data_IF_208206570068
#
_entry.id   IF_208206570068
#
_cell.length_a   1.000
_cell.length_b   1.000
_cell.length_c   1.000
_cell.angle_alpha   90.00
_cell.angle_beta   90.00
_cell.angle_gamma   90.00
#
_symmetry.space_group_name_H-M   'P 1'
#
loop_
_entity.id
_entity.type
_entity.pdbx_description
1 polymer ?
#
# COMPACT_ATOMS: atom_id res chain seq x y z
N UNK A 1 4.90 -16.51 40.91
CA UNK A 1 4.08 -16.60 39.48
C UNK A 1 4.64 -16.11 38.28
N UNK A 2 5.81 -15.51 38.07
CA UNK A 2 6.58 -14.85 37.83
C UNK A 2 7.48 -15.72 36.65
N UNK A 3 7.51 -16.68 37.13
CA UNK A 3 8.51 -17.81 36.14
C UNK A 3 7.91 -19.16 36.32
N UNK A 4 6.32 -19.14 36.29
CA UNK A 4 5.59 -20.03 35.18
C UNK A 4 5.05 -19.11 34.30
N UNK A 5 5.05 -17.94 33.97
CA UNK A 5 4.95 -17.45 33.25
C UNK A 5 6.03 -17.09 31.81
N UNK A 6 7.32 -17.10 32.23
CA UNK A 6 8.28 -17.14 31.37
C UNK A 6 8.31 -18.54 30.75
N UNK A 7 8.07 -19.71 31.56
CA UNK A 7 8.31 -21.18 31.19
C UNK A 7 6.68 -21.31 29.83
N UNK A 8 5.93 -20.79 30.20
CA UNK A 8 5.07 -20.75 29.31
C UNK A 8 4.63 -20.42 28.00
N UNK A 9 5.37 -19.04 28.18
CA UNK A 9 5.71 -17.90 27.18
C UNK A 9 6.76 -18.67 26.23
N UNK A 10 7.93 -19.58 26.60
CA UNK A 10 9.23 -20.16 26.13
C UNK A 10 8.52 -21.16 25.30
N UNK A 11 6.84 -22.15 26.11
CA UNK A 11 6.69 -23.37 25.91
C UNK A 11 5.78 -23.18 23.98
N UNK A 12 5.34 -21.76 24.51
CA UNK A 12 4.13 -21.65 23.19
C UNK A 12 4.68 -21.08 22.24
N UNK A 13 6.05 -20.20 22.50
CA UNK A 13 7.04 -19.61 21.15
C UNK A 13 7.46 -21.33 20.55
N UNK A 14 8.17 -22.19 21.22
CA UNK A 14 8.60 -23.41 20.81
C UNK A 14 7.17 -24.07 19.97
N UNK A 15 6.03 -23.98 20.27
CA UNK A 15 5.35 -24.49 19.69
C UNK A 15 4.77 -23.56 18.30
N UNK A 16 4.95 -22.65 18.22
CA UNK A 16 4.85 -21.74 17.05
C UNK A 16 6.09 -22.15 16.21
N UNK A 17 7.05 -21.97 16.89
CA UNK A 17 7.97 -22.72 15.83
C UNK A 17 7.98 -24.22 14.94
N UNK A 18 7.56 -24.76 15.51
CA UNK A 18 7.00 -26.43 14.82
C UNK A 18 5.73 -26.45 14.47
N UNK A 19 4.94 -25.33 13.88
CA UNK A 19 3.99 -25.08 13.33
C UNK A 19 4.49 -24.27 11.57
N UNK A 20 5.82 -24.30 11.37
CA UNK A 20 6.34 -23.65 10.09
C UNK A 20 6.66 -24.89 9.00
N UNK A 21 5.99 -25.02 7.95
CA UNK A 21 6.57 -25.64 6.98
C UNK A 21 6.62 -27.18 6.77
N UNK A 22 5.12 -28.03 6.74
CA UNK A 22 4.73 -28.85 6.31
C UNK A 22 4.94 -28.52 4.52
N UNK A 23 6.16 -29.25 4.53
CA UNK A 23 6.54 -29.06 2.96
C UNK A 23 5.85 -31.13 3.13
N UNK A 24 4.25 -30.28 1.45
CA UNK A 24 3.53 -31.72 1.14
C UNK A 24 4.35 -32.41 0.32
N UNK A 25 5.28 -33.28 0.95
CA UNK A 25 5.99 -34.81 -0.23
C UNK A 25 4.41 -35.43 -0.53
N UNK A 26 4.15 -34.74 -1.64
CA UNK A 26 3.37 -35.36 -2.69
C UNK A 26 4.20 -36.52 -3.30
N UNK A 27 4.39 -37.42 -2.81
CA UNK A 27 4.94 -38.85 -3.76
C UNK A 27 3.65 -39.56 -3.86
N UNK A 28 2.78 -39.29 -4.42
CA UNK A 28 1.70 -39.93 -5.58
C UNK A 28 2.14 -40.38 -6.43
N UNK A 29 2.44 -41.62 -6.22
CA UNK A 29 2.72 -42.67 -7.53
C UNK A 29 1.54 -42.94 -8.27
N UNK A 30 1.06 -41.76 -9.17
CA UNK A 30 0.10 -41.94 -10.48
C UNK A 30 0.62 -42.06 -11.46
N UNK A 31 -0.16 -43.07 -11.57
CA UNK A 31 0.52 -43.97 -13.32
C UNK A 31 0.99 -43.24 -13.82
N UNK A 32 2.34 -42.71 -14.51
CA UNK A 32 2.64 -42.11 -15.67
C UNK A 32 1.70 -42.46 -17.09
N UNK A 33 0.84 -41.37 -17.55
CA UNK A 33 0.10 -41.63 -19.01
C UNK A 33 1.59 -41.32 -19.74
N UNK A 34 2.12 -42.04 -20.69
CA UNK A 34 2.45 -42.03 -21.71
C UNK A 34 3.01 -41.06 -22.18
N UNK A 35 3.95 -40.20 -21.95
CA UNK A 35 4.09 -38.90 -22.48
C UNK A 35 3.65 -39.16 -23.82
N UNK A 36 2.94 -38.56 -24.61
CA UNK A 36 2.60 -37.97 -25.98
C UNK A 36 3.28 -36.76 -25.96
N UNK A 37 4.47 -36.29 -26.63
CA UNK A 37 5.04 -35.69 -26.75
C UNK A 37 4.19 -34.49 -28.00
N UNK A 38 3.06 -34.59 -27.62
CA UNK A 38 2.71 -33.09 -28.17
C UNK A 38 3.50 -31.97 -28.33
N UNK A 39 3.20 -31.22 -29.34
CA UNK A 39 4.67 -30.03 -29.45
C UNK A 39 3.59 -28.96 -28.33
N UNK A 40 4.43 -28.79 -27.48
CA UNK A 40 3.95 -27.46 -26.56
C UNK A 40 3.75 -26.38 -27.25
N UNK A 41 2.68 -26.06 -27.87
CA UNK A 41 2.05 -24.68 -28.22
C UNK A 41 2.01 -23.98 -26.74
N UNK A 42 3.01 -23.07 -27.02
CA UNK A 42 3.03 -22.03 -26.14
C UNK A 42 1.67 -21.23 -26.07
N UNK A 43 0.85 -21.19 -25.23
CA UNK A 43 0.12 -20.77 -25.54
C UNK A 43 0.18 -19.47 -24.89
N UNK A 44 -0.49 -18.03 -25.35
CA UNK A 44 -0.44 -16.42 -24.85
C UNK A 44 -0.64 -16.30 -23.39
N UNK A 45 -0.84 -17.16 -22.82
CA UNK A 45 -1.31 -17.19 -21.31
C UNK A 45 0.07 -17.63 -20.86
N UNK A 46 0.69 -18.77 -20.99
CA UNK A 46 2.02 -18.89 -20.34
C UNK A 46 3.15 -17.43 -20.82
N UNK A 47 3.00 -17.02 -22.08
CA UNK A 47 3.81 -16.26 -21.96
C UNK A 47 3.09 -14.40 -20.91
N UNK A 48 2.09 -14.80 -20.68
CA UNK A 48 1.78 -13.71 -19.57
C UNK A 48 2.20 -14.06 -18.32
N UNK A 49 2.15 -15.20 -18.04
CA UNK A 49 2.29 -15.80 -16.28
C UNK A 49 4.15 -15.49 -16.52
N UNK A 50 4.90 -15.91 -17.24
CA UNK A 50 6.46 -16.02 -17.50
C UNK A 50 6.02 -14.69 -17.50
N UNK A 51 5.94 -13.50 -17.70
CA UNK A 51 5.91 -12.18 -17.86
C UNK A 51 5.98 -11.82 -16.24
N UNK A 52 5.05 -11.62 -15.95
CA UNK A 52 4.66 -12.02 -14.44
C UNK A 52 5.91 -12.24 -13.53
N UNK A 53 6.11 -13.29 -13.26
CA UNK A 53 7.01 -14.03 -12.77
C UNK A 53 8.23 -13.40 -12.93
N UNK A 54 9.13 -13.41 -14.28
CA UNK A 54 9.89 -12.09 -14.69
C UNK A 54 10.17 -10.42 -14.03
N UNK A 55 8.85 -10.45 -14.17
CA UNK A 55 8.43 -8.80 -13.41
C UNK A 55 8.94 -8.68 -11.68
N UNK A 56 8.35 -9.96 -11.29
CA UNK A 56 8.16 -10.16 -9.77
C UNK A 56 10.11 -10.28 -9.48
N UNK A 57 10.61 -11.26 -10.20
CA UNK A 57 11.98 -11.52 -9.93
C UNK A 57 12.83 -10.09 -10.01
N UNK A 58 12.26 -9.28 -11.15
CA UNK A 58 13.18 -8.18 -11.40
C UNK A 58 13.32 -6.79 -9.55
N UNK A 59 14.69 -6.12 -9.57
CA UNK A 59 14.61 -5.28 -8.85
C UNK A 59 13.50 -3.96 -9.02
N UNK A 60 13.33 -3.36 -8.39
CA UNK A 60 12.41 -1.81 -8.58
C UNK A 60 12.77 -0.84 -9.63
N UNK A 61 13.77 -0.69 -10.15
CA UNK A 61 14.74 0.04 -11.18
C UNK A 61 14.42 -0.44 -12.39
N UNK A 62 14.84 -1.57 -12.76
CA UNK A 62 14.23 -2.72 -13.64
C UNK A 62 12.55 -2.58 -14.09
N UNK A 63 11.38 -2.75 -12.94
CA UNK A 63 10.86 -3.03 -13.51
C UNK A 63 9.85 -2.10 -13.55
N UNK A 64 10.63 -0.53 -12.73
CA UNK A 64 9.81 0.21 -13.54
C UNK A 64 10.33 0.95 -14.70
N UNK A 65 11.16 0.53 -15.79
CA UNK A 65 11.64 0.40 -16.73
C UNK A 65 10.97 -0.32 -17.58
N UNK A 66 10.79 -1.69 -17.14
CA UNK A 66 10.16 -2.17 -18.25
C UNK A 66 8.51 -1.69 -18.19
N UNK A 67 7.68 -1.73 -17.25
CA UNK A 67 6.24 -1.23 -16.85
C UNK A 67 6.30 0.39 -17.88
N UNK A 68 7.55 1.34 -17.95
CA UNK A 68 7.61 2.62 -18.44
C UNK A 68 7.63 2.50 -20.14
N UNK A 69 7.96 1.32 -20.77
CA UNK A 69 8.31 0.59 -21.67
C UNK A 69 7.18 0.72 -22.19
N UNK A 70 6.18 -0.39 -21.55
CA UNK A 70 5.36 -1.01 -22.02
C UNK A 70 4.10 -0.17 -22.18
N UNK A 71 4.19 0.82 -20.87
CA UNK A 71 3.06 2.49 -21.37
C UNK A 71 2.99 3.18 -22.47
N UNK A 72 4.48 3.12 -22.37
CA UNK A 72 4.96 3.66 -23.99
C UNK A 72 4.41 3.50 -24.95
N UNK A 73 4.41 1.73 -25.37
CA UNK A 73 4.23 1.10 -26.58
C UNK A 73 3.12 0.53 -26.39
N UNK A 74 1.73 0.99 -25.70
CA UNK A 74 0.46 0.97 -25.75
C UNK A 74 -0.09 2.04 -25.88
N UNK A 75 0.92 3.67 -25.84
CA UNK A 75 0.44 4.46 -26.03
C UNK A 75 0.52 4.69 -27.68
N UNK A 76 1.46 4.59 -28.04
CA UNK A 76 2.11 4.72 -29.67
C UNK A 76 1.48 3.46 -30.47
N UNK A 77 1.21 1.92 -30.04
CA UNK A 77 0.80 1.34 -31.12
C UNK A 77 -0.37 0.05 -29.57
N UNK A 78 -1.36 0.66 -29.77
CA UNK A 78 -2.17 -0.13 -28.64
C UNK A 78 -2.70 -1.12 -29.12
N UNK A 79 -1.91 -2.14 -28.60
CA UNK A 79 -2.08 -3.94 -28.91
C UNK A 79 -3.03 -4.72 -27.36
N UNK A 80 -3.90 -5.85 -27.70
CA UNK A 80 -4.69 -6.72 -26.61
C UNK A 80 -3.48 -7.02 -25.81
N UNK A 81 -2.10 -7.60 -26.75
CA UNK A 81 -0.96 -8.20 -25.65
C UNK A 81 -0.60 -7.40 -24.58
N UNK A 82 -0.17 -6.39 -25.19
CA UNK A 82 0.69 -4.99 -24.26
C UNK A 82 -0.20 -4.62 -23.55
N UNK A 83 -1.36 -4.63 -23.47
CA UNK A 83 -2.21 -4.05 -22.06
C UNK A 83 -2.70 -5.38 -21.39
N UNK A 84 -2.93 -6.35 -21.52
CA UNK A 84 -2.75 -7.62 -20.94
C UNK A 84 -1.47 -7.46 -20.02
N UNK A 85 -0.29 -7.31 -20.28
CA UNK A 85 0.90 -7.34 -19.60
C UNK A 85 0.92 -6.36 -18.56
N UNK A 86 0.45 -4.89 -19.21
CA UNK A 86 -0.11 -3.94 -18.03
C UNK A 86 -0.85 -4.37 -17.04
N UNK A 87 -2.17 -5.22 -17.69
CA UNK A 87 -2.55 -5.44 -16.45
C UNK A 87 -2.06 -6.60 -15.34
N UNK A 88 -1.23 -7.48 -15.75
CA UNK A 88 -0.46 -8.41 -14.76
C UNK A 88 0.65 -7.04 -13.92
N UNK A 89 1.32 -6.73 -14.86
CA UNK A 89 2.52 -5.41 -14.48
C UNK A 89 2.29 -4.63 -13.35
N UNK A 90 0.29 -4.23 -13.50
CA UNK A 90 0.12 -3.03 -12.33
C UNK A 90 0.20 -3.73 -10.95
N UNK A 91 -0.04 -5.28 -10.81
CA UNK A 91 -0.11 -5.54 -9.62
C UNK A 91 1.64 -5.69 -9.15
N UNK A 92 2.09 -5.39 -9.47
CA UNK A 92 3.48 -5.71 -9.40
C UNK A 92 4.51 -4.67 -9.05
N UNK A 93 4.23 -3.19 -10.29
CA UNK A 93 4.38 -2.04 -9.88
C UNK A 93 3.82 -0.77 -10.22
N UNK A 94 3.82 0.41 -9.40
CA UNK A 94 3.33 1.34 -9.72
C UNK A 94 2.92 2.22 -11.25
N UNK A 95 4.43 1.80 -11.62
CA UNK A 95 4.85 2.69 -13.17
C UNK A 95 3.99 1.78 -14.43
N UNK A 96 3.33 0.77 -14.07
CA UNK A 96 2.55 -0.18 -14.94
C UNK A 96 1.65 0.51 -15.58
N UNK A 97 1.40 1.61 -15.29
CA UNK A 97 -0.05 2.79 -15.83
C UNK A 97 -0.81 2.79 -14.65
N UNK A 98 -1.93 3.72 -15.05
CA UNK A 98 -3.07 3.91 -14.29
C UNK A 98 -4.32 3.22 -13.93
N UNK A 99 -4.48 2.36 -12.94
CA UNK A 99 -5.23 1.01 -12.58
C UNK A 99 -6.81 1.43 -12.94
N UNK A 100 -7.76 2.57 -13.32
CA UNK A 100 -9.14 2.80 -13.65
C UNK A 100 -8.96 2.70 -15.34
N UNK A 101 -7.73 3.52 -15.73
CA UNK A 101 -7.27 3.32 -17.11
C UNK A 101 -7.31 1.85 -17.63
N UNK A 102 -6.58 1.02 -16.87
CA UNK A 102 -6.37 -0.06 -17.32
C UNK A 102 -8.04 -0.70 -17.46
N UNK A 103 -8.49 -0.82 -16.33
CA UNK A 103 -9.67 -1.57 -16.00
C UNK A 103 -10.81 -1.08 -17.38
N UNK A 104 -10.29 -0.14 -17.45
CA UNK A 104 -11.48 0.81 -18.69
C UNK A 104 -11.12 0.04 -19.85
N UNK A 105 -10.06 0.10 -20.19
CA UNK A 105 -8.88 -0.44 -21.87
C UNK A 105 -9.66 -1.66 -21.95
N UNK A 106 -9.08 -2.60 -20.91
CA UNK A 106 -9.69 -4.49 -20.06
C UNK A 106 -11.38 -4.48 -20.93
N UNK A 107 -12.24 -3.52 -20.13
CA UNK A 107 -13.50 -3.66 -20.32
C UNK A 107 -14.18 -3.48 -21.83
N UNK A 108 -13.50 -3.00 -22.41
CA UNK A 108 -13.86 -2.76 -24.03
C UNK A 108 -13.00 -3.78 -24.75
N UNK A 109 -12.15 -4.95 -24.35
CA UNK A 109 -11.95 -6.00 -25.25
C UNK A 109 -13.15 -6.98 -25.20
N UNK A 110 -13.62 -7.60 -26.60
CA UNK A 110 -14.36 -8.51 -26.74
C UNK A 110 -13.83 -9.78 -26.14
N UNK A 111 -15.40 -10.90 -25.36
CA UNK A 111 -14.22 -11.56 -24.83
C UNK A 111 -13.80 -13.13 -26.36
N UNK A 112 -14.72 -13.08 -27.27
CA UNK A 112 -13.69 -13.43 -28.52
C UNK A 112 -12.74 -13.21 -28.83
N UNK A 113 -12.25 -11.85 -28.86
CA UNK A 113 -10.63 -11.25 -28.77
C UNK A 113 -9.37 -12.31 -27.84
N UNK A 114 -10.19 -12.71 -26.82
CA UNK A 114 -9.55 -13.27 -25.76
C UNK A 114 -9.58 -14.67 -26.21
N UNK A 115 -8.35 -14.97 -27.07
CA UNK A 115 -8.50 -16.78 -27.53
C UNK A 115 -9.28 -17.90 -26.91
N UNK A 116 -8.73 -18.23 -25.62
CA UNK A 116 -8.71 -19.16 -24.29
C UNK A 116 -9.58 -18.71 -23.51
N UNK A 117 -10.41 -19.37 -22.89
CA UNK A 117 -11.08 -19.16 -21.94
C UNK A 117 -10.19 -19.13 -20.32
N UNK A 118 -9.03 -19.60 -20.18
CA UNK A 118 -8.11 -20.22 -19.62
C UNK A 118 -7.71 -18.13 -19.49
N UNK A 119 -7.65 -17.51 -20.55
CA UNK A 119 -7.08 -16.27 -20.86
C UNK A 119 -7.98 -15.67 -19.90
N UNK A 120 -9.19 -15.86 -20.26
CA UNK A 120 -9.94 -14.96 -19.44
C UNK A 120 -10.75 -14.96 -18.47
N UNK A 121 -10.33 -15.64 -17.47
CA UNK A 121 -10.02 -16.58 -16.21
C UNK A 121 -9.17 -15.45 -15.73
N UNK A 122 -8.09 -15.69 -16.18
CA UNK A 122 -6.88 -14.66 -15.61
C UNK A 122 -7.00 -13.45 -15.31
N UNK A 123 -7.41 -13.10 -16.86
CA UNK A 123 -7.81 -11.33 -17.17
C UNK A 123 -9.00 -10.73 -15.94
N UNK A 124 -10.15 -11.94 -15.63
CA UNK A 124 -11.05 -11.70 -14.66
C UNK A 124 -10.68 -11.21 -13.41
N UNK A 125 -9.46 -12.63 -12.97
CA UNK A 125 -8.90 -12.76 -11.86
C UNK A 125 -8.34 -11.21 -11.35
N UNK A 126 -7.13 -10.75 -12.31
CA UNK A 126 -6.30 -9.90 -12.57
C UNK A 126 -7.23 -8.86 -12.22
N UNK A 127 -8.07 -8.35 -12.98
CA UNK A 127 -8.98 -7.26 -12.96
C UNK A 127 -9.90 -7.03 -11.84
N UNK A 128 -10.13 -7.94 -11.03
CA UNK A 128 -10.34 -7.98 -9.89
C UNK A 128 -9.60 -7.67 -8.72
N UNK A 129 -8.38 -8.52 -8.59
CA UNK A 129 -7.63 -7.83 -7.84
C UNK A 129 -6.87 -6.27 -7.79
N UNK A 130 -6.72 -5.62 -9.03
CA UNK A 130 -7.04 -4.19 -9.49
C UNK A 130 -8.03 -3.66 -8.79
N UNK A 131 -9.28 -4.25 -8.90
CA UNK A 131 -10.03 -3.29 -8.51
C UNK A 131 -10.12 -2.81 -6.89
N UNK A 132 -10.08 -4.54 -6.32
CA UNK A 132 -9.51 -4.16 -4.48
C UNK A 132 -8.51 -3.47 -4.13
N UNK A 133 -7.12 -3.49 -5.06
CA UNK A 133 -5.65 -2.63 -4.65
C UNK A 133 -6.69 -1.00 -5.06
N UNK A 134 -7.13 -0.64 -6.09
CA UNK A 134 -7.79 0.41 -6.22
C UNK A 134 -8.48 1.11 -5.42
N UNK A 135 -9.35 0.40 -5.04
CA UNK A 135 -10.62 1.08 -3.90
C UNK A 135 -9.79 1.01 -1.95
N UNK A 136 -8.94 -0.16 -2.51
CA UNK A 136 -7.62 0.22 -0.88
C UNK A 136 -7.06 1.76 -0.76
N UNK A 137 -6.47 1.51 -1.91
CA UNK A 137 -5.96 2.86 -1.95
C UNK A 137 -6.56 4.36 -2.12
N UNK A 138 -7.85 4.06 -2.57
CA UNK A 138 -9.19 5.38 -2.60
C UNK A 138 -9.20 5.55 -0.79
N UNK A 139 -9.47 4.85 -0.54
CA UNK A 139 -10.03 4.61 1.21
C UNK A 139 -8.75 5.13 2.00
N UNK A 140 -7.41 4.92 1.76
CA UNK A 140 -6.54 5.17 2.67
C UNK A 140 -6.05 6.71 2.33
N UNK A 141 -6.60 7.13 1.06
CA UNK A 141 -6.54 8.54 0.72
C UNK A 141 -7.58 9.56 1.23
N UNK A 142 -8.59 8.95 1.25
CA UNK A 142 -9.76 9.00 2.14
C UNK A 142 -9.15 9.68 3.86
N UNK A 143 -8.65 8.86 4.41
CA UNK A 143 -8.31 9.18 5.58
C UNK A 143 -7.31 9.33 6.15
N UNK A 144 -5.99 9.69 5.15
CA UNK A 144 -5.56 10.73 5.14
C UNK A 144 -5.70 11.86 5.17
N UNK A 145 -6.59 12.67 4.14
CA UNK A 145 -6.55 13.56 4.04
C UNK A 145 -7.75 13.99 5.32
N UNK A 146 -8.39 13.17 6.14
CA UNK A 146 -8.88 13.13 7.27
C UNK A 146 -8.01 13.52 8.55
N UNK A 147 -7.07 12.47 8.46
CA UNK A 147 -6.03 13.01 9.35
C UNK A 147 -5.48 14.50 9.06
N UNK A 148 -4.96 15.15 7.85
CA UNK A 148 -4.28 16.08 7.95
C UNK A 148 -5.55 17.03 8.38
N UNK A 149 -6.63 17.31 8.06
CA UNK A 149 -7.79 17.88 8.62
C UNK A 149 -7.95 17.88 10.12
N UNK A 150 -8.10 16.55 10.67
CA UNK A 150 -7.89 16.57 12.18
C UNK A 150 -6.37 17.53 12.73
N UNK A 151 -5.59 16.96 11.92
CA UNK A 151 -4.16 17.80 12.69
C UNK A 151 -4.40 19.09 12.52
N UNK A 152 -4.67 19.44 11.35
CA UNK A 152 -4.87 21.23 11.08
C UNK A 152 -5.64 21.65 11.76
N UNK A 153 -6.90 20.91 12.62
CA UNK A 153 -7.71 21.28 13.24
C UNK A 153 -7.31 21.74 14.83
N UNK A 154 -6.24 20.59 15.42
CA UNK A 154 -5.59 20.63 16.53
C UNK A 154 -4.82 21.69 16.77
N UNK A 155 -4.03 22.26 15.32
CA UNK A 155 -3.02 23.30 15.36
C UNK A 155 -3.59 24.37 15.62
N UNK A 156 -4.66 24.90 15.32
CA UNK A 156 -5.45 25.42 14.98
C UNK A 156 -6.29 25.90 16.63
N UNK A 157 -6.48 25.07 17.10
CA UNK A 157 -7.01 25.31 19.06
C UNK A 157 -5.95 25.36 19.80
N UNK A 158 -4.78 24.97 19.44
CA UNK A 158 -3.50 25.21 20.48
C UNK A 158 -3.26 26.54 20.20
N UNK A 159 -2.59 26.75 18.76
CA UNK A 159 -2.45 28.48 18.97
C UNK A 159 -3.70 29.76 19.74
N UNK A 160 -4.71 29.27 19.54
CA UNK A 160 -5.88 30.32 19.46
C UNK A 160 -5.70 30.20 21.79
N UNK A 161 -5.36 28.97 22.03
CA UNK A 161 -5.65 28.63 23.38
C UNK A 161 -4.32 29.39 24.30
N UNK A 162 -3.14 29.65 23.36
CA UNK A 162 -1.90 29.76 24.05
C UNK A 162 -1.29 31.02 24.22
N UNK A 163 -1.84 31.62 23.20
CA UNK A 163 -2.00 33.38 23.08
C UNK A 163 -2.97 34.03 24.49
N UNK A 164 -4.02 33.40 24.58
CA UNK A 164 -5.02 33.49 25.78
C UNK A 164 -4.57 33.58 26.80
N UNK A 165 -3.78 32.89 27.57
CA UNK A 165 -3.28 32.19 28.81
C UNK A 165 -2.05 33.11 28.82
N UNK A 166 -1.45 33.55 28.45
CA UNK A 166 0.14 33.84 28.11
C UNK A 166 -0.13 35.59 28.33
N UNK A 167 -0.96 36.21 27.36
CA UNK A 167 -1.58 37.77 27.26
C UNK A 167 -2.21 37.70 28.89
N UNK A 168 -2.35 36.85 29.55
CA UNK A 168 -3.29 36.77 30.99
C UNK A 168 -2.17 36.58 32.29
N UNK A 169 -1.09 35.70 31.78
CA UNK A 169 0.17 35.71 32.93
C UNK A 169 0.83 36.93 32.89
N UNK A 170 1.23 37.35 31.26
CA UNK A 170 1.88 38.79 30.84
C UNK A 170 0.68 39.70 31.92
N UNK A 171 -0.37 40.10 31.98
CA UNK A 171 -1.06 41.32 32.74
C UNK A 171 -0.76 41.17 34.02
N UNK A 172 -0.96 39.85 34.84
CA UNK A 172 -1.10 39.43 35.98
C UNK A 172 0.92 39.82 36.44
N UNK A 173 1.91 39.48 35.81
CA UNK A 173 3.09 39.99 35.95
C UNK A 173 3.45 41.69 36.29
N UNK A 174 2.67 42.02 35.30
CA UNK A 174 2.71 43.70 35.00
C UNK A 174 2.00 44.42 36.01
N UNK A 175 1.06 43.86 36.70
CA UNK A 175 -0.10 44.10 38.10
C UNK A 175 0.58 43.84 39.16
N UNK A 176 1.34 42.68 39.59
CA UNK A 176 2.50 42.41 40.35
C UNK A 176 3.61 43.57 40.52
N UNK A 177 4.38 43.86 39.41
CA UNK A 177 5.66 44.83 38.87
C UNK A 177 5.06 46.02 39.60
N UNK A 178 3.81 46.52 39.12
CA UNK A 178 3.32 47.90 39.70
C UNK A 178 2.88 48.09 40.97
N UNK A 179 2.03 46.69 41.77
CA UNK A 179 1.91 46.67 43.52
C UNK A 179 3.20 46.47 43.83
N UNK A 180 4.17 46.14 43.83
CA UNK A 180 5.69 46.13 44.33
C UNK A 180 5.95 47.77 43.95
N UNK A 181 6.53 48.50 42.75
CA UNK A 181 6.90 49.58 42.50
C UNK A 181 6.01 50.92 43.75
N UNK A 182 4.10 50.33 43.44
CA UNK A 182 4.09 51.24 44.60
C UNK A 182 4.25 51.32 45.97
N UNK A 183 4.73 50.28 46.74
CA UNK A 183 5.11 49.34 48.01
C UNK A 183 6.79 50.31 48.21
N UNK A 184 7.57 50.20 46.95
CA UNK A 184 8.70 50.90 47.27
C UNK A 184 8.13 52.34 47.26
N UNK A 185 7.58 53.24 46.50
CA UNK A 185 7.44 54.62 46.58
C UNK A 185 6.82 54.62 47.83
N UNK A 186 5.76 54.15 48.69
CA UNK A 186 4.85 54.29 49.77
C UNK A 186 5.89 54.47 51.01
N UNK A 187 7.33 53.72 51.15
CA UNK A 187 8.22 53.55 51.99
C UNK A 187 9.54 54.44 51.43
N UNK A 188 9.25 55.18 50.66
CA UNK A 188 10.66 56.27 49.60
C UNK A 188 10.15 57.54 50.75
N UNK A 189 9.04 58.18 51.05
CA UNK A 189 7.91 59.19 51.47
C UNK A 189 8.35 59.34 52.69
N UNK A 190 8.77 58.48 53.52
CA UNK A 190 8.83 58.47 54.96
C UNK A 190 10.09 58.77 55.77
N UNK A 191 10.83 59.74 55.40
CA UNK A 191 12.12 60.24 56.43
C UNK A 191 12.49 61.50 55.76
#
# INVERSE_FOLDING_TARGET
MQLLFMRVSALIAALLAIAGCAEVDSSVREHFPTVYNTPVVHSDIDELLDFGNNLANMNTASRTETCRSLVKRQKDEPEIGVLLHLLVGRLLSDACGDIPRILDEIAGIPPSSLGDERMRHLVAIHSEALKRVNSTSKKLGSLERKQKTVQNVLETKDAAGSKKEESRLLREKLEAIRSMEKQLDETSEGK
#
